data_IF_388476985096
#
_entry.id   IF_388476985096
#
_cell.length_a   1.000
_cell.length_b   1.000
_cell.length_c   1.000
_cell.angle_alpha   90.00
_cell.angle_beta   90.00
_cell.angle_gamma   90.00
#
_symmetry.space_group_name_H-M   'P 1'
#
loop_
_entity.id
_entity.type
_entity.pdbx_description
1 polymer ?
#
# COMPACT_ATOMS: atom_id res chain seq x y z
N UNK A 1 -8.52 -21.64 -0.74
CA UNK A 1 -8.32 -20.17 -1.32
C UNK A 1 -7.38 -20.26 0.40
N UNK A 2 -6.18 -20.53 0.83
CA UNK A 2 -4.86 -20.55 1.53
C UNK A 2 -4.36 -19.51 1.40
N UNK A 3 -4.30 -19.14 0.76
CA UNK A 3 -2.94 -18.07 -0.04
C UNK A 3 -2.69 -16.82 -0.79
N UNK A 4 -3.90 -16.11 -0.47
CA UNK A 4 -4.06 -14.57 -0.50
C UNK A 4 -3.98 -13.75 0.65
N UNK A 5 -2.97 -13.22 1.51
CA UNK A 5 -3.81 -12.28 2.54
C UNK A 5 -3.82 -10.59 1.92
N UNK A 6 -4.52 -10.21 2.43
CA UNK A 6 -4.70 -9.20 2.41
C UNK A 6 -4.83 -7.97 4.13
N UNK A 7 -3.90 -7.05 3.13
CA UNK A 7 -3.56 -5.81 4.42
C UNK A 7 -4.45 -4.67 4.16
N UNK A 8 -5.04 -4.15 5.51
CA UNK A 8 -5.59 -3.18 5.36
C UNK A 8 -6.83 -3.14 4.26
N UNK A 9 -7.48 -3.82 4.36
CA UNK A 9 -8.89 -4.10 3.60
C UNK A 9 -9.98 -2.54 3.92
N UNK A 10 -9.86 -2.03 2.84
CA UNK A 10 -11.38 -0.72 2.97
C UNK A 10 -12.62 -1.35 2.44
N UNK A 11 -13.08 -1.94 3.56
CA UNK A 11 -14.58 -2.24 3.19
C UNK A 11 -15.51 -1.47 2.55
N UNK A 12 -15.27 0.02 2.89
CA UNK A 12 -16.04 1.23 2.10
C UNK A 12 -16.21 1.10 0.62
N UNK A 13 -15.06 0.96 0.41
CA UNK A 13 -13.99 1.04 -0.92
C UNK A 13 -13.59 0.41 -1.80
N UNK A 14 -13.61 -0.96 -1.15
CA UNK A 14 -13.46 -2.67 -1.64
C UNK A 14 -11.81 -2.48 -2.20
N UNK A 15 -11.12 -2.45 -1.86
CA UNK A 15 -9.83 -2.72 -2.02
C UNK A 15 -8.93 -3.03 -0.92
N UNK A 16 -7.92 -3.29 -1.26
CA UNK A 16 -6.53 -3.50 0.17
C UNK A 16 -5.33 -2.52 -0.35
N UNK A 17 -4.71 -2.43 0.64
CA UNK A 17 -3.82 -1.07 0.63
C UNK A 17 -2.76 -2.25 0.09
N UNK A 18 -2.45 -3.50 0.38
CA UNK A 18 -1.50 -4.20 0.03
C UNK A 18 -1.97 -5.87 0.15
N UNK A 19 -1.74 -7.13 -0.82
CA UNK A 19 -2.10 -8.16 -1.40
C UNK A 19 -0.88 -8.97 -1.10
N UNK A 20 -0.48 -9.92 -0.80
CA UNK A 20 0.46 -10.84 -0.80
C UNK A 20 -0.13 -12.27 -1.37
N UNK A 21 0.44 -12.89 -2.30
CA UNK A 21 -0.25 -13.39 -3.31
C UNK A 21 0.87 -14.68 -3.97
N UNK A 22 1.41 -15.79 -2.86
CA UNK A 22 2.59 -16.46 -3.51
C UNK A 22 3.71 -15.58 -2.87
N UNK A 23 4.82 -15.58 -4.20
CA UNK A 23 5.96 -15.12 -3.94
C UNK A 23 6.02 -13.33 -3.97
N UNK A 24 4.97 -12.76 -4.43
CA UNK A 24 4.84 -11.81 -4.97
C UNK A 24 3.52 -10.88 -4.05
N UNK A 25 4.16 -9.53 -4.05
CA UNK A 25 3.78 -8.18 -3.14
C UNK A 25 2.95 -7.33 -4.26
N UNK A 26 1.66 -6.91 -4.45
CA UNK A 26 0.73 -6.14 -4.86
C UNK A 26 0.19 -4.95 -4.78
N UNK A 27 0.85 -3.63 -4.55
CA UNK A 27 0.65 -2.71 -3.60
C UNK A 27 -0.99 -2.18 -3.96
N UNK A 28 -1.86 -1.48 -3.54
CA UNK A 28 -2.39 -0.25 -3.84
C UNK A 28 -1.84 0.69 -4.15
N UNK A 29 -3.32 1.40 -4.60
CA UNK A 29 -2.41 3.21 -4.20
C UNK A 29 -1.41 3.67 -2.98
N UNK A 30 0.02 4.37 -3.65
CA UNK A 30 -0.05 4.87 -2.41
C UNK A 30 0.22 6.45 -2.41
N UNK A 31 -0.50 7.07 -1.20
CA UNK A 31 -0.19 8.55 -1.07
C UNK A 31 0.19 8.92 0.17
N UNK A 32 0.78 9.91 -0.07
CA UNK A 32 1.10 10.54 0.83
C UNK A 32 1.49 12.37 0.70
N UNK A 33 1.59 13.50 2.18
CA UNK A 33 1.34 14.84 1.80
C UNK A 33 0.84 15.16 1.07
N UNK A 34 -0.34 15.31 0.95
CA UNK A 34 -1.36 15.05 0.28
C UNK A 34 -1.70 16.91 0.18
N UNK A 35 -1.96 17.74 -0.90
CA UNK A 35 -1.68 19.16 -0.59
C UNK A 35 -0.49 20.17 -0.66
N UNK A 36 0.47 19.15 -0.89
CA UNK A 36 1.83 19.73 -0.73
C UNK A 36 2.48 19.82 -2.04
N UNK A 37 3.56 20.25 -2.28
CA UNK A 37 4.19 20.55 -3.83
C UNK A 37 4.78 18.67 -4.38
N UNK A 38 4.47 19.02 -5.09
CA UNK A 38 4.30 17.60 -6.19
C UNK A 38 5.92 16.72 -5.58
N UNK A 39 6.82 17.19 -5.77
CA UNK A 39 8.64 16.52 -4.90
C UNK A 39 7.77 16.13 -3.58
N UNK A 40 7.23 16.94 -2.51
CA UNK A 40 7.07 16.60 -1.53
C UNK A 40 5.84 14.95 -1.34
N UNK A 41 4.91 15.39 -2.29
CA UNK A 41 3.93 14.25 -2.53
C UNK A 41 4.65 13.00 -3.10
N UNK A 42 5.38 12.93 -3.92
CA UNK A 42 6.10 11.72 -4.51
C UNK A 42 6.89 10.89 -3.14
N UNK A 43 7.50 11.61 -2.50
CA UNK A 43 8.47 11.40 -1.09
C UNK A 43 7.17 11.01 -0.29
N UNK A 44 6.31 11.74 -0.01
CA UNK A 44 5.22 10.74 0.40
C UNK A 44 4.17 9.65 0.30
N UNK A 45 4.08 9.47 -0.86
CA UNK A 45 3.42 8.09 -1.42
C UNK A 45 4.88 7.46 -1.82
N UNK A 46 6.00 7.07 -1.66
CA UNK A 46 7.18 6.33 -1.62
C UNK A 46 7.68 6.17 0.10
N UNK A 47 7.00 6.81 0.92
CA UNK A 47 7.12 6.80 2.61
C UNK A 47 6.54 5.83 2.90
N UNK A 48 4.96 5.92 2.47
CA UNK A 48 3.65 5.46 2.76
C UNK A 48 4.03 3.90 1.96
N UNK A 49 4.29 3.59 0.52
CA UNK A 49 5.10 2.45 -0.13
C UNK A 49 6.04 1.33 0.68
N UNK A 50 6.83 2.29 1.34
CA UNK A 50 8.19 1.58 2.42
C UNK A 50 7.40 1.20 3.68
N UNK A 51 6.42 2.03 3.98
CA UNK A 51 5.89 1.38 5.62
C UNK A 51 4.90 0.24 5.43
N UNK A 52 4.56 0.22 3.97
CA UNK A 52 3.15 -1.32 3.83
C UNK A 52 4.43 -2.49 3.91
N UNK A 53 5.67 -1.99 2.94
CA UNK A 53 6.43 -3.32 2.26
C UNK A 53 6.99 -3.50 4.10
N UNK A 54 7.58 -2.59 4.85
CA UNK A 54 7.99 -2.88 6.09
C UNK A 54 6.79 -3.68 6.69
N UNK A 55 5.81 -3.59 6.70
CA UNK A 55 4.88 -4.98 7.07
C UNK A 55 4.98 -6.38 6.76
N UNK A 56 5.31 -6.71 6.24
CA UNK A 56 5.74 -7.74 5.76
C UNK A 56 6.96 -8.66 6.03
N UNK A 57 6.61 -9.97 6.60
CA UNK A 57 7.10 -11.26 7.32
C UNK A 57 6.73 -12.50 6.36
#
# INVERSE_FOLDING_TARGET
MAGIKRYHVSEENAWSEMVEAGDFVFLGFCVGNVGESVEAQVHGALDDMERRLGEIG
#
